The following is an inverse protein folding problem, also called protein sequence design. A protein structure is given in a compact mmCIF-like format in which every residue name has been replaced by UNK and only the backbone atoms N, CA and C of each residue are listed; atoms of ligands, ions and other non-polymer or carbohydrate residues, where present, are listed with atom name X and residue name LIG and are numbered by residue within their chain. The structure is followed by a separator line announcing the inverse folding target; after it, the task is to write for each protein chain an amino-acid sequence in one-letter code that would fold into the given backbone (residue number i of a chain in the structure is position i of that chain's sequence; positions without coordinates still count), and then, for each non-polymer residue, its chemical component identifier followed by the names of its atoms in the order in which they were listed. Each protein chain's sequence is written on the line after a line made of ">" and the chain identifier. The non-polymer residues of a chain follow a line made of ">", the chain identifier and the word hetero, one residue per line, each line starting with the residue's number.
data_IF_558813399034
#
_entry.id   IF_558813399034
#
_cell.length_a   1.000
_cell.length_b   1.000
_cell.length_c   1.000
_cell.angle_alpha   90.00
_cell.angle_beta   90.00
_cell.angle_gamma   90.00
#
_symmetry.space_group_name_H-M   'P 1'
#
loop_
_entity.id
_entity.type
_entity.pdbx_description
1 polymer ?
#
# COMPACT_ATOMS: atom_id res chain seq x y z
N UNK A 1 -7.85 -1.38 5.51
CA UNK A 1 -6.50 -0.89 5.80
C UNK A 1 -6.48 0.74 6.00
N UNK A 2 -7.08 1.19 4.80
CA UNK A 2 -7.25 2.46 4.40
C UNK A 2 -7.80 3.58 5.67
N UNK A 3 -9.33 3.22 6.34
CA UNK A 3 -10.01 3.47 6.76
C UNK A 3 -9.44 2.69 8.66
N UNK A 4 -8.30 2.05 8.56
CA UNK A 4 -7.80 1.81 10.29
C UNK A 4 -6.60 3.00 9.88
N UNK A 5 -6.40 3.09 9.44
CA UNK A 5 -5.27 4.14 9.07
C UNK A 5 -5.78 5.24 9.06
N UNK A 6 -7.11 5.95 8.96
CA UNK A 6 -7.88 7.00 8.94
C UNK A 6 -7.84 6.98 10.69
N UNK A 7 -8.47 6.00 11.13
CA UNK A 7 -8.38 5.97 12.52
C UNK A 7 -7.00 6.08 13.20
N UNK A 8 -6.35 5.45 12.79
CA UNK A 8 -4.75 6.01 13.76
C UNK A 8 -4.25 7.42 13.42
N UNK A 9 -4.64 7.72 12.08
CA UNK A 9 -3.62 9.28 12.41
C UNK A 9 -4.61 10.48 12.42
N UNK A 10 -6.03 10.21 12.17
CA UNK A 10 -7.07 11.32 12.14
C UNK A 10 -7.42 11.96 10.67
N UNK A 11 -6.22 11.05 9.55
CA UNK A 11 -6.03 11.82 8.11
C UNK A 11 -7.18 11.03 7.24
N UNK A 12 -8.02 11.75 6.80
CA UNK A 12 -9.42 11.34 6.12
C UNK A 12 -8.76 10.53 4.92
N UNK A 13 -9.58 9.17 4.75
CA UNK A 13 -8.69 8.14 3.84
C UNK A 13 -9.40 8.54 2.74
N UNK A 14 -8.63 8.09 1.19
CA UNK A 14 -9.21 8.54 -0.07
C UNK A 14 -10.43 7.83 0.01
N UNK A 15 -11.41 8.68 -0.26
CA UNK A 15 -12.72 8.09 -1.01
C UNK A 15 -13.28 7.61 -1.87
N UNK A 16 -11.97 8.16 -3.58
CA UNK A 16 -12.07 8.13 -4.79
C UNK A 16 -11.21 7.27 -4.98
N UNK A 17 -11.98 5.99 -5.81
CA UNK A 17 -11.29 4.67 -6.52
C UNK A 17 -11.27 4.92 -7.99
N UNK A 18 -9.94 5.11 -8.61
CA UNK A 18 -9.65 5.14 -9.97
C UNK A 18 -9.87 3.83 -10.44
N UNK A 19 -10.77 3.61 -11.52
CA UNK A 19 -10.89 2.25 -12.67
C UNK A 19 -9.61 1.89 -12.66
N UNK A 20 -9.55 0.82 -12.52
CA UNK A 20 -8.65 0.06 -12.96
C UNK A 20 -8.20 -0.11 -14.11
N UNK A 21 -8.94 -0.15 -15.86
CA UNK A 21 -9.16 0.44 -16.68
C UNK A 21 -8.26 1.34 -17.35
N UNK A 22 -8.65 2.54 -16.24
CA UNK A 22 -8.27 4.04 -16.75
C UNK A 22 -6.48 4.02 -16.06
N UNK A 23 -6.21 3.29 -15.29
CA UNK A 23 -4.70 3.23 -14.33
C UNK A 23 -4.03 2.25 -15.71
N UNK A 24 -4.73 1.24 -16.05
CA UNK A 24 -4.21 0.49 -17.08
C UNK A 24 -3.77 0.75 -18.29
N UNK A 25 -4.57 1.75 -19.09
CA UNK A 25 -4.45 2.56 -20.10
C UNK A 25 -3.75 3.59 -20.05
N UNK A 26 -3.15 4.30 -19.04
CA UNK A 26 -2.49 5.11 -18.71
C UNK A 26 -1.14 4.65 -18.51
N UNK A 27 -0.83 2.88 -18.16
CA UNK A 27 0.67 2.33 -17.42
C UNK A 27 1.85 2.79 -18.43
N UNK A 28 1.25 2.82 -20.31
CA UNK A 28 2.69 3.11 -21.09
C UNK A 28 3.16 4.29 -21.00
N UNK A 29 2.63 5.36 -20.57
CA UNK A 29 2.82 6.79 -20.34
C UNK A 29 3.52 7.27 -19.12
N UNK A 30 3.51 5.91 -18.28
CA UNK A 30 4.19 6.46 -16.90
C UNK A 30 6.28 6.15 -16.97
N UNK A 31 6.52 5.63 -17.49
CA UNK A 31 7.84 5.28 -18.08
C UNK A 31 8.33 6.33 -18.51
N UNK A 32 7.56 7.07 -19.59
CA UNK A 32 8.11 8.40 -20.30
C UNK A 32 7.47 9.53 -19.87
N UNK A 33 6.69 9.19 -18.84
CA UNK A 33 6.48 10.55 -17.77
C UNK A 33 7.86 10.88 -16.74
N UNK A 34 8.26 9.81 -15.87
CA UNK A 34 9.11 9.40 -14.99
C UNK A 34 10.53 9.75 -15.54
N UNK A 35 10.91 9.38 -16.70
CA UNK A 35 11.89 9.41 -17.85
C UNK A 35 12.43 11.18 -17.82
N UNK A 36 11.09 12.06 -18.50
CA UNK A 36 11.37 13.88 -18.13
C UNK A 36 11.12 14.11 -16.77
N UNK A 37 10.35 13.73 -16.29
CA UNK A 37 10.58 14.52 -14.61
C UNK A 37 12.07 13.83 -13.71
N UNK A 38 12.89 12.68 -14.39
CA UNK A 38 13.46 12.91 -12.88
C UNK A 38 13.32 12.28 -12.06
N UNK A 39 12.12 11.98 -11.61
CA UNK A 39 11.36 11.94 -10.53
C UNK A 39 11.34 10.19 -9.88
N UNK A 40 11.56 9.90 -8.63
CA UNK A 40 11.45 8.55 -8.10
C UNK A 40 10.20 8.30 -8.62
N UNK A 41 10.02 7.01 -9.18
CA UNK A 41 8.69 6.71 -9.68
C UNK A 41 7.69 6.06 -7.99
N UNK A 42 6.61 6.71 -8.10
CA UNK A 42 5.46 6.22 -6.84
C UNK A 42 5.14 4.95 -7.25
N UNK A 43 4.79 4.86 -8.66
CA UNK A 43 4.01 3.89 -9.27
C UNK A 43 4.65 3.35 -10.83
N UNK A 44 4.41 2.10 -10.60
CA UNK A 44 5.03 1.55 -12.52
C UNK A 44 4.14 0.73 -12.66
N UNK A 45 4.21 0.56 -14.27
CA UNK A 45 3.00 -0.11 -14.93
C UNK A 45 3.48 -1.74 -14.37
N UNK A 46 3.97 -2.70 -13.55
CA UNK A 46 4.56 -3.75 -12.82
C UNK A 46 3.51 -3.35 -11.47
N UNK A 47 3.97 -2.36 -10.90
CA UNK A 47 3.48 -1.78 -9.84
C UNK A 47 1.20 -1.94 -9.23
N UNK A 48 0.85 -1.43 -10.76
CA UNK A 48 -0.50 -1.28 -11.26
C UNK A 48 -0.73 -2.82 -11.54
N UNK A 49 -0.18 -3.65 -12.35
CA UNK A 49 -0.31 -5.04 -12.16
C UNK A 49 -0.61 -6.24 -11.17
N UNK A 50 0.57 -5.78 -10.33
CA UNK A 50 0.42 -6.60 -8.84
C UNK A 50 -1.02 -6.51 -8.22
N UNK A 51 -0.86 -4.64 -8.16
CA UNK A 51 -2.40 -4.45 -7.48
C UNK A 51 -3.52 -4.75 -7.86
N UNK A 52 -3.58 -4.64 -9.17
CA UNK A 52 -4.72 -5.42 -9.62
C UNK A 52 -5.07 -7.10 -9.61
N UNK A 53 -3.35 -7.56 -9.49
CA UNK A 53 -3.79 -9.16 -9.44
C UNK A 53 -4.50 -9.69 -8.00
N UNK A 54 -4.70 -11.29 -8.04
CA UNK A 54 -4.75 -11.81 -6.44
C UNK A 54 -3.85 -11.79 -5.21
N UNK A 55 -4.89 -10.84 -4.40
CA UNK A 55 -3.95 -10.52 -3.28
C UNK A 55 -4.49 -11.32 -1.97
N UNK A 56 -5.36 -12.50 -2.16
CA UNK A 56 -5.93 -13.10 -1.70
C UNK A 56 -4.78 -14.08 -0.83
N UNK A 57 -4.21 -13.86 -0.19
CA UNK A 57 -3.08 -14.80 0.63
C UNK A 57 -3.60 -15.84 2.33
N UNK A 58 -3.21 -16.60 2.22
CA UNK A 58 -3.38 -17.86 3.41
C UNK A 58 -2.25 -17.69 4.16
N UNK A 59 -2.03 -17.73 5.18
CA UNK A 59 -1.00 -18.41 6.41
C UNK A 59 -1.47 -19.55 7.39
N UNK A 60 -2.38 -20.67 6.41
CA UNK A 60 -3.14 -21.98 6.81
C UNK A 60 -1.90 -22.99 7.38
N UNK A 61 -0.65 -23.19 6.02
CA UNK A 61 -0.11 -24.06 6.38
C UNK A 61 1.04 -23.35 7.46
N UNK A 62 1.17 -22.28 7.62
CA UNK A 62 2.32 -22.16 8.95
C UNK A 62 2.02 -21.97 10.07
N UNK A 63 0.06 -21.77 10.39
CA UNK A 63 -0.39 -22.29 11.33
C UNK A 63 -0.26 -23.26 11.83
N UNK A 64 -0.71 -24.39 10.83
CA UNK A 64 -0.68 -25.96 11.25
C UNK A 64 0.76 -26.51 11.75
N UNK A 65 1.52 -26.43 10.56
CA UNK A 65 2.88 -27.12 10.51
C UNK A 65 3.65 -26.16 11.75
N UNK A 66 3.80 -24.88 11.66
CA UNK A 66 4.82 -24.27 12.46
C UNK A 66 4.53 -23.74 13.60
N UNK A 67 3.58 -23.98 14.21
CA UNK A 67 2.42 -22.95 14.85
C UNK A 67 2.70 -21.91 15.15
N UNK A 68 2.62 -21.02 14.16
CA UNK A 68 2.58 -19.61 13.35
C UNK A 68 1.39 -18.89 14.13
N UNK A 69 1.33 -17.90 14.96
CA UNK A 69 0.66 -17.18 15.08
C UNK A 69 0.71 -15.70 14.45
N UNK A 70 -0.54 -15.08 14.03
CA UNK A 70 0.41 -13.62 13.64
C UNK A 70 -0.66 -12.71 14.25
N UNK A 71 -0.16 -11.40 14.99
CA UNK A 71 -0.98 -10.49 15.52
C UNK A 71 -1.65 -9.62 14.99
N UNK A 72 -2.65 -9.13 15.16
CA UNK A 72 -3.60 -8.05 14.26
C UNK A 72 -3.02 -7.05 13.61
N UNK A 73 -3.10 -6.76 12.48
CA UNK A 73 -2.81 -6.11 11.63
C UNK A 73 -2.52 -4.51 12.04
N UNK A 74 -3.96 -4.17 12.88
CA UNK A 74 -3.59 -2.69 13.52
C UNK A 74 -2.53 -2.34 14.45
N UNK A 75 -1.91 -3.23 14.76
CA UNK A 75 -1.06 -2.85 15.58
C UNK A 75 0.27 -2.28 14.89
N UNK A 76 0.77 -3.58 13.67
CA UNK A 76 1.76 -3.31 13.23
C UNK A 76 1.37 -1.87 12.21
N UNK A 77 0.14 -1.45 11.77
CA UNK A 77 -0.09 -0.31 11.04
C UNK A 77 0.21 0.93 12.10
N UNK A 78 0.04 0.88 13.67
CA UNK A 78 0.10 1.82 14.49
C UNK A 78 1.79 1.98 14.63
N UNK A 79 2.62 1.00 14.98
CA UNK A 79 3.97 0.59 14.90
C UNK A 79 4.78 1.12 13.58
N UNK A 80 4.08 0.99 12.57
CA UNK A 80 4.72 1.52 11.29
C UNK A 80 4.33 3.17 11.20
N UNK A 81 3.75 3.72 12.11
CA UNK A 81 2.67 5.40 12.10
C UNK A 81 3.68 5.56 13.19
N UNK A 82 3.91 5.08 14.22
CA UNK A 82 4.88 5.95 15.24
C UNK A 82 6.38 6.23 14.63
N UNK A 83 6.85 4.57 13.80
CA UNK A 83 8.09 4.53 13.61
C UNK A 83 8.10 5.79 12.52
N UNK A 84 7.71 6.32 11.41
CA UNK A 84 7.32 7.16 10.53
C UNK A 84 7.26 8.45 10.80
N UNK A 85 6.34 8.39 12.00
CA UNK A 85 6.63 10.13 12.95
C UNK A 85 7.99 10.44 13.71
N UNK A 86 8.67 9.24 14.28
CA UNK A 86 10.18 9.74 14.76
C UNK A 86 11.06 9.64 13.32
N UNK A 87 10.78 9.16 12.57
CA UNK A 87 11.70 9.76 11.79
C UNK A 87 11.48 11.22 10.70
N UNK A 88 10.74 11.86 11.19
CA UNK A 88 9.89 12.95 11.10
C UNK A 88 9.07 12.86 9.62
N UNK A 89 8.92 11.75 8.62
CA UNK A 89 8.56 11.57 7.78
C UNK A 89 7.26 12.24 7.58
N UNK A 90 6.53 11.91 7.86
CA UNK A 90 4.71 12.10 7.85
C UNK A 90 4.54 13.04 9.12
N UNK A 91 3.80 14.34 9.15
CA UNK A 91 3.60 15.01 10.60
C UNK A 91 1.48 15.07 10.42
N UNK A 92 0.96 14.53 11.83
CA UNK A 92 -0.41 14.61 11.89
C UNK A 92 -0.48 14.68 13.32
#
# INVERSE_FOLDING_TARGET
>A
LLKMLEELTGVRAPSFKVPYLLITAAAPLIPIYYSITRTKPLFTSYSIKVLGSNSLISSKKAKEELGYTARPVKESLKDAMQWFKKMEKINF
#
